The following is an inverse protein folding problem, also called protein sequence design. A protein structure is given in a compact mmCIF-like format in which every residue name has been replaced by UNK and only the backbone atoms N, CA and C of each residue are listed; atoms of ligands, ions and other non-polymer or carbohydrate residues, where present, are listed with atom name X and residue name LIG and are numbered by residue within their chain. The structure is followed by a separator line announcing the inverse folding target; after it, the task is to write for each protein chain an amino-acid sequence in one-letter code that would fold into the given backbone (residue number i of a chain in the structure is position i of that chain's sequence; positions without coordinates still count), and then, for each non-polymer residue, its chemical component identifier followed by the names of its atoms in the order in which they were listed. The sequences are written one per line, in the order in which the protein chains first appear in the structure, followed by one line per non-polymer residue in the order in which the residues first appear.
data_IF_716753403686
#
_entry.id   IF_716753403686
#
_cell.length_a   1.000
_cell.length_b   1.000
_cell.length_c   1.000
_cell.angle_alpha   90.00
_cell.angle_beta   90.00
_cell.angle_gamma   90.00
#
_symmetry.space_group_name_H-M   'P 1'
#
loop_
_entity.id
_entity.type
_entity.pdbx_description
1 polymer ?
#
# COMPACT_ATOMS: atom_id res chain seq x y z
N UNK A 1 30.27 50.77 71.94
CA UNK A 1 29.24 49.72 72.92
C UNK A 1 28.37 48.88 71.32
N UNK A 2 28.47 47.79 71.86
CA UNK A 2 28.61 46.76 70.52
C UNK A 2 26.81 46.74 70.80
N UNK A 3 26.18 46.66 69.70
CA UNK A 3 25.10 46.31 69.34
C UNK A 3 25.38 45.81 67.80
N UNK A 4 25.63 44.79 67.88
CA UNK A 4 25.68 43.81 66.62
C UNK A 4 24.22 43.34 66.82
N UNK A 5 23.23 44.12 65.85
CA UNK A 5 22.28 43.42 65.49
C UNK A 5 22.79 42.43 64.58
N UNK A 6 22.15 40.99 65.47
CA UNK A 6 22.58 39.56 65.34
C UNK A 6 21.45 39.33 63.78
N UNK A 7 22.14 39.99 62.53
CA UNK A 7 21.35 39.06 61.90
C UNK A 7 21.08 37.57 61.53
N UNK A 8 19.92 37.69 61.75
CA UNK A 8 19.49 36.23 62.26
C UNK A 8 18.74 35.96 60.67
N UNK A 9 19.79 35.07 59.82
CA UNK A 9 19.85 34.46 58.43
C UNK A 9 19.06 32.91 58.82
N UNK A 10 17.93 32.48 58.44
CA UNK A 10 18.12 31.42 58.03
C UNK A 10 18.74 30.47 57.15
N UNK A 11 18.81 28.83 57.34
CA UNK A 11 19.59 28.30 56.53
C UNK A 11 18.72 28.29 55.27
N UNK A 12 19.65 27.49 54.78
CA UNK A 12 18.55 27.17 53.44
C UNK A 12 17.71 26.07 53.32
N UNK A 13 16.71 25.71 52.70
CA UNK A 13 15.06 25.28 53.19
C UNK A 13 14.56 25.41 54.05
N UNK A 14 14.96 26.65 54.80
CA UNK A 14 14.07 27.39 55.71
C UNK A 14 13.73 29.39 55.67
N UNK A 15 12.53 29.58 55.66
CA UNK A 15 12.38 31.34 55.43
C UNK A 15 11.93 31.68 56.97
N UNK A 16 12.97 33.05 56.86
CA UNK A 16 12.76 34.12 57.99
C UNK A 16 11.28 34.13 58.68
N UNK A 17 10.73 34.38 59.58
CA UNK A 17 9.37 34.47 60.06
C UNK A 17 9.43 35.16 61.02
N UNK A 18 9.52 36.62 61.44
CA UNK A 18 9.10 37.21 62.13
C UNK A 18 10.04 36.58 63.77
N UNK A 19 11.29 36.97 63.21
CA UNK A 19 12.86 36.40 64.20
C UNK A 19 12.37 34.46 64.34
N UNK A 20 11.90 33.53 63.91
CA UNK A 20 11.84 32.08 64.02
C UNK A 20 12.32 31.71 62.40
N UNK A 21 13.02 30.80 62.13
CA UNK A 21 13.16 29.83 60.81
C UNK A 21 12.06 28.70 60.79
N UNK A 22 11.36 29.24 59.58
CA UNK A 22 10.40 27.92 59.43
C UNK A 22 10.47 27.56 58.44
N UNK A 23 10.67 26.29 58.56
CA UNK A 23 11.19 25.20 57.34
C UNK A 23 10.13 25.10 56.05
N UNK A 24 10.63 25.40 54.82
CA UNK A 24 9.78 25.21 53.56
C UNK A 24 9.16 23.95 53.69
N UNK A 25 7.33 24.10 53.87
CA UNK A 25 6.80 22.93 53.56
C UNK A 25 7.05 22.20 51.90
N UNK A 26 6.57 20.84 52.24
CA UNK A 26 6.55 19.95 50.66
C UNK A 26 6.00 20.96 49.67
N UNK A 27 6.44 20.43 48.14
CA UNK A 27 6.25 21.10 47.21
C UNK A 27 6.97 23.00 47.11
N UNK A 28 7.70 23.41 48.20
CA UNK A 28 8.06 24.35 48.21
C UNK A 28 9.83 24.29 48.39
N UNK A 29 10.69 24.77 47.88
CA UNK A 29 12.04 24.54 48.62
C UNK A 29 13.09 26.16 48.54
N UNK A 30 14.02 26.17 49.12
CA UNK A 30 14.55 27.68 49.53
C UNK A 30 16.21 27.55 48.99
N UNK A 31 16.92 27.28 47.99
CA UNK A 31 18.06 27.86 47.95
C UNK A 31 18.98 28.39 48.35
N UNK A 32 18.88 29.61 49.66
CA UNK A 32 19.30 30.69 49.37
C UNK A 32 19.53 31.11 50.37
N UNK A 33 20.50 31.55 51.68
CA UNK A 33 20.45 31.70 53.11
C UNK A 33 20.16 33.01 53.42
N UNK A 34 19.07 33.38 54.46
CA UNK A 34 18.23 34.11 54.69
C UNK A 34 17.09 34.79 53.64
N UNK A 35 16.40 34.16 53.00
CA UNK A 35 15.08 34.48 52.26
C UNK A 35 13.89 34.60 53.00
N UNK A 36 13.21 35.10 52.77
CA UNK A 36 11.96 35.86 53.39
C UNK A 36 10.94 34.70 53.12
N UNK A 37 10.61 33.88 51.93
CA UNK A 37 9.76 33.58 51.37
C UNK A 37 10.30 32.36 50.88
N UNK A 38 9.52 30.58 50.80
CA UNK A 38 9.92 30.12 50.28
C UNK A 38 9.27 29.86 48.68
N UNK A 39 10.38 29.57 47.55
CA UNK A 39 10.20 29.63 46.24
C UNK A 39 8.84 28.30 46.01
N UNK A 40 7.93 28.33 45.45
CA UNK A 40 7.30 26.61 44.76
C UNK A 40 8.07 25.98 43.93
N UNK A 41 8.17 24.80 43.50
CA UNK A 41 9.17 23.96 42.88
C UNK A 41 8.22 24.62 41.69
N UNK A 42 8.93 24.75 40.31
CA UNK A 42 8.36 24.51 39.02
C UNK A 42 7.65 23.59 38.44
N UNK A 43 6.93 23.87 37.97
CA UNK A 43 6.36 22.50 36.77
C UNK A 43 7.93 21.54 35.94
N UNK A 44 7.22 20.16 36.64
CA UNK A 44 8.27 19.25 36.54
C UNK A 44 8.98 18.51 37.23
N UNK A 45 8.97 19.30 38.40
CA UNK A 45 10.06 19.65 39.76
C UNK A 45 8.93 19.28 40.92
N UNK A 46 9.42 18.53 42.16
CA UNK A 46 8.50 17.91 43.07
C UNK A 46 9.77 18.21 44.05
N UNK A 47 8.83 18.14 45.69
CA UNK A 47 9.56 18.11 46.88
C UNK A 47 8.85 17.40 47.88
N UNK A 48 9.19 16.42 48.44
CA UNK A 48 8.77 16.01 49.63
C UNK A 48 9.03 16.05 50.76
N UNK A 49 10.40 16.35 50.88
CA UNK A 49 10.63 16.94 52.04
C UNK A 49 10.71 18.34 52.77
N UNK A 50 10.46 18.60 53.88
CA UNK A 50 10.29 19.71 54.83
C UNK A 50 11.54 20.17 54.71
N UNK A 51 11.62 21.85 54.85
CA UNK A 51 13.16 22.50 54.72
C UNK A 51 14.07 21.92 53.58
N UNK A 52 13.52 21.50 52.49
CA UNK A 52 14.36 21.57 51.00
C UNK A 52 14.80 22.55 50.43
N UNK A 53 16.33 22.77 49.90
CA UNK A 53 16.82 23.53 49.24
C UNK A 53 16.96 23.47 47.91
N UNK A 54 16.07 22.37 47.53
CA UNK A 54 16.20 22.17 46.13
C UNK A 54 15.00 21.27 45.81
N UNK A 55 14.50 21.25 44.17
CA UNK A 55 13.62 20.69 43.79
C UNK A 55 13.98 19.23 42.79
N UNK A 56 13.25 18.50 43.28
CA UNK A 56 13.94 16.62 42.49
C UNK A 56 13.04 16.89 41.27
N UNK A 57 13.55 16.73 40.38
CA UNK A 57 12.82 16.55 38.76
C UNK A 57 11.95 15.27 39.07
N UNK A 58 11.03 15.05 37.97
CA UNK A 58 9.74 14.08 38.29
C UNK A 58 10.99 12.78 37.21
N UNK A 59 10.86 12.08 37.66
CA UNK A 59 11.34 11.06 36.31
C UNK A 59 11.16 10.30 35.80
N UNK A 60 11.62 10.18 34.47
CA UNK A 60 10.76 9.68 32.89
C UNK A 60 9.67 8.48 33.51
N UNK A 61 8.20 8.45 32.47
CA UNK A 61 7.02 8.09 33.19
C UNK A 61 6.20 8.69 34.16
N UNK A 62 6.66 10.05 34.50
CA UNK A 62 6.03 10.76 35.79
C UNK A 62 6.11 12.28 35.06
N UNK A 63 5.09 12.73 35.83
CA UNK A 63 4.65 14.51 35.34
C UNK A 63 4.28 15.59 36.43
N UNK A 64 4.44 16.56 36.29
CA UNK A 64 4.30 17.92 37.93
C UNK A 64 3.55 18.61 36.94
N UNK A 65 2.39 18.81 36.77
CA UNK A 65 1.79 19.92 35.95
C UNK A 65 1.33 21.04 36.42
N UNK A 66 1.66 20.91 38.25
CA UNK A 66 1.75 22.29 38.86
C UNK A 66 2.63 22.74 39.77
N UNK A 67 2.69 23.92 39.78
CA UNK A 67 3.68 24.76 40.67
C UNK A 67 3.85 24.10 42.27
N UNK A 68 4.83 24.07 42.89
CA UNK A 68 4.62 24.07 43.94
C UNK A 68 4.52 22.60 44.22
N UNK A 69 4.55 21.63 43.54
CA UNK A 69 4.27 20.24 43.28
C UNK A 69 4.75 18.88 44.25
N UNK A 70 4.51 18.51 45.70
CA UNK A 70 4.93 17.50 46.28
C UNK A 70 5.58 16.48 45.80
N UNK A 71 4.20 15.96 44.94
CA UNK A 71 4.88 14.57 44.43
C UNK A 71 4.87 14.70 43.02
N UNK A 72 5.46 13.86 41.81
CA UNK A 72 5.17 13.97 40.53
C UNK A 72 3.87 12.63 40.44
N UNK A 73 3.21 12.88 39.50
CA UNK A 73 1.92 11.62 39.16
C UNK A 73 2.55 10.94 37.59
N UNK A 74 2.11 10.11 37.91
CA UNK A 74 2.25 8.78 36.68
C UNK A 74 1.81 8.95 35.44
N UNK A 75 2.57 8.91 34.85
CA UNK A 75 1.60 9.04 33.00
C UNK A 75 0.84 7.74 33.42
N UNK A 76 -0.89 8.26 33.07
CA UNK A 76 -1.64 7.41 32.50
C UNK A 76 -1.38 6.55 31.56
N UNK A 77 -1.75 5.50 31.27
CA UNK A 77 -1.88 3.78 30.79
C UNK A 77 -2.51 5.04 28.97
N UNK A 78 -1.37 4.32 27.86
CA UNK A 78 -1.80 5.11 26.79
C UNK A 78 -0.75 6.63 26.53
N UNK A 79 -0.27 6.68 27.40
CA UNK A 79 0.81 8.27 27.74
C UNK A 79 1.78 7.88 28.05
N UNK A 80 2.78 8.39 27.47
CA UNK A 80 4.40 8.38 28.45
C UNK A 80 4.92 9.70 28.28
N UNK A 81 6.12 9.71 29.17
CA UNK A 81 6.88 10.69 29.12
C UNK A 81 8.57 10.17 28.99
N UNK A 82 9.61 10.50 28.29
CA UNK A 82 10.85 9.93 27.86
C UNK A 82 11.80 11.38 28.38
N UNK A 83 11.30 12.18 28.81
CA UNK A 83 12.00 13.38 29.17
C UNK A 83 12.24 13.20 31.11
N UNK A 84 13.24 13.89 31.55
CA UNK A 84 13.44 13.96 32.86
C UNK A 84 12.79 15.27 33.60
N UNK A 85 11.73 15.39 34.45
CA UNK A 85 11.12 17.08 34.67
C UNK A 85 9.95 17.96 33.87
N UNK A 86 8.91 16.53 33.21
CA UNK A 86 7.94 16.76 32.49
C UNK A 86 6.87 17.57 33.44
N UNK A 87 6.41 18.63 32.43
CA UNK A 87 5.08 19.06 33.00
C UNK A 87 3.91 18.20 32.48
N UNK A 88 3.61 17.11 31.21
CA UNK A 88 2.50 16.97 31.06
C UNK A 88 3.23 15.43 30.20
N UNK A 89 2.30 14.27 30.11
CA UNK A 89 2.36 13.10 29.15
C UNK A 89 2.48 13.39 27.98
N UNK A 90 2.46 12.64 26.89
CA UNK A 90 2.54 12.31 25.22
C UNK A 90 1.91 11.07 25.16
N UNK A 91 0.57 11.26 24.58
CA UNK A 91 -0.12 10.44 23.91
C UNK A 91 0.84 9.05 23.17
N UNK A 92 0.96 7.87 23.47
CA UNK A 92 1.28 7.32 22.31
C UNK A 92 0.99 6.88 21.27
N UNK A 93 1.92 7.39 19.98
CA UNK A 93 1.21 7.68 18.84
C UNK A 93 0.51 6.27 17.76
N UNK A 94 0.15 6.12 17.23
CA UNK A 94 -0.29 5.23 16.21
C UNK A 94 0.93 4.38 15.84
N UNK A 95 0.24 2.96 16.29
CA UNK A 95 1.65 1.76 16.34
C UNK A 95 2.04 1.25 17.38
N UNK A 96 2.14 2.15 17.89
CA UNK A 96 2.42 1.85 19.74
C UNK A 96 1.46 1.76 20.72
N UNK A 97 1.74 1.46 21.82
CA UNK A 97 0.82 1.38 23.09
C UNK A 97 1.69 1.53 24.28
N UNK A 98 1.26 1.62 25.36
CA UNK A 98 1.92 1.57 26.58
C UNK A 98 0.53 0.98 27.60
N UNK A 99 0.93 -0.29 28.08
CA UNK A 99 -0.35 -0.84 28.58
C UNK A 99 -0.03 -0.53 30.24
N UNK A 100 0.85 -0.21 30.90
CA UNK A 100 1.01 0.43 32.40
C UNK A 100 0.65 1.68 33.04
N UNK A 101 0.75 2.28 33.92
CA UNK A 101 1.21 3.22 34.49
C UNK A 101 2.69 3.68 34.52
N UNK A 102 2.81 4.82 34.27
CA UNK A 102 4.14 5.41 34.29
C UNK A 102 5.51 4.79 32.76
N UNK A 103 4.56 4.51 32.09
CA UNK A 103 5.37 4.74 30.67
C UNK A 103 6.40 5.96 30.28
N UNK A 104 7.89 5.50 30.42
CA UNK A 104 8.90 6.37 29.71
C UNK A 104 8.97 6.33 28.35
N UNK A 105 8.41 5.33 27.78
CA UNK A 105 8.42 5.05 25.94
C UNK A 105 7.09 4.01 25.80
N UNK A 106 6.57 4.54 24.65
CA UNK A 106 5.67 3.83 24.12
C UNK A 106 6.83 2.21 23.25
N UNK A 107 5.78 1.47 23.15
CA UNK A 107 6.22 -0.12 23.23
C UNK A 107 5.85 -0.15 21.59
N UNK A 108 6.48 -0.74 20.60
CA UNK A 108 5.87 -0.82 19.00
C UNK A 108 4.57 -1.99 19.26
N UNK A 109 3.96 -1.86 18.69
CA UNK A 109 2.57 -3.18 18.27
C UNK A 109 3.58 -4.31 17.33
N UNK A 110 3.79 -5.65 17.95
CA UNK A 110 4.03 -6.96 17.11
C UNK A 110 3.92 -6.73 15.67
N UNK A 111 4.47 -7.80 14.61
CA UNK A 111 3.94 -8.41 13.50
C UNK A 111 2.72 -8.66 13.84
N UNK A 112 1.41 -8.03 13.28
CA UNK A 112 0.29 -8.93 12.98
C UNK A 112 -0.79 -7.76 13.79
N UNK A 113 -0.30 -7.16 14.73
CA UNK A 113 -1.19 -6.34 15.61
C UNK A 113 -0.92 -4.47 15.09
N UNK A 114 -1.84 -3.60 15.49
CA UNK A 114 -2.19 -2.34 15.44
C UNK A 114 -2.47 -1.68 16.04
N UNK A 115 -2.09 -0.38 16.08
CA UNK A 115 -2.84 0.89 17.46
C UNK A 115 -3.41 1.83 16.07
N UNK A 116 -4.55 1.89 15.94
CA UNK A 116 -5.29 3.08 15.01
C UNK A 116 -5.38 4.25 15.69
N UNK A 117 -5.29 4.02 17.10
CA UNK A 117 -5.33 5.58 17.39
C UNK A 117 -4.38 6.06 18.71
N UNK A 118 -4.11 7.49 18.88
CA UNK A 118 -3.07 7.52 19.63
C UNK A 118 -3.59 7.48 20.92
N UNK A 119 -3.10 7.59 22.35
CA UNK A 119 -3.27 6.97 23.49
C UNK A 119 -3.69 5.45 23.56
N UNK A 120 -3.42 4.78 22.38
CA UNK A 120 -3.68 2.67 22.41
C UNK A 120 -3.13 2.34 23.70
N UNK A 121 -4.06 1.62 24.18
CA UNK A 121 -3.55 0.80 25.80
C UNK A 121 -3.03 -0.46 25.51
N UNK A 122 -3.46 -1.29 24.49
CA UNK A 122 -2.85 -2.41 24.03
C UNK A 122 -3.23 -2.25 22.42
N UNK A 123 -2.38 -3.64 22.11
CA UNK A 123 -2.60 -3.30 20.28
C UNK A 123 -3.97 -4.63 19.81
N UNK A 124 -4.50 -4.00 18.73
CA UNK A 124 -5.26 -5.17 18.25
C UNK A 124 -4.59 -5.80 16.79
N UNK A 125 -5.41 -7.25 17.28
CA UNK A 125 -4.54 -7.55 15.39
C UNK A 125 -5.56 -7.52 14.32
N UNK A 126 -4.54 -7.52 13.55
CA UNK A 126 -4.96 -7.24 12.03
C UNK A 126 -6.44 -8.39 11.48
N UNK A 127 -7.30 -7.87 11.04
CA UNK A 127 -8.06 -8.63 10.59
C UNK A 127 -7.70 -9.74 9.69
N UNK A 128 -8.59 -10.71 9.17
CA UNK A 128 -8.47 -11.19 7.90
C UNK A 128 -8.32 -10.35 6.78
N UNK A 129 -7.80 -10.80 5.42
CA UNK A 129 -7.30 -10.39 4.60
C UNK A 129 -6.40 -8.87 4.69
N UNK A 130 -5.57 -9.32 5.57
CA UNK A 130 -4.76 -7.96 6.09
C UNK A 130 -3.64 -8.45 7.12
N UNK A 131 -2.44 -7.88 6.85
CA UNK A 131 -1.46 -8.29 7.57
C UNK A 131 -0.59 -7.21 7.54
N UNK A 132 0.80 -7.05 8.95
CA UNK A 132 1.73 -6.19 9.24
C UNK A 132 2.92 -6.84 9.48
N UNK A 133 3.85 -6.75 8.77
CA UNK A 133 4.90 -7.02 8.97
C UNK A 133 5.73 -6.07 9.91
N UNK A 134 7.65 -6.40 10.43
CA UNK A 134 8.01 -6.04 10.71
C UNK A 134 8.50 -4.20 10.72
N UNK A 135 8.10 -4.36 9.69
CA UNK A 135 8.74 -2.83 9.09
C UNK A 135 7.29 -1.73 8.95
N UNK A 136 6.08 -2.49 9.27
CA UNK A 136 5.21 -1.65 8.68
C UNK A 136 4.58 -1.03 10.08
N UNK A 137 4.18 0.20 10.00
CA UNK A 137 3.63 0.67 11.30
C UNK A 137 1.86 -0.01 11.34
N UNK A 138 1.32 -0.13 10.45
CA UNK A 138 -0.50 -0.18 10.79
C UNK A 138 -0.49 -0.94 9.81
N UNK A 139 -1.84 -2.40 9.58
CA UNK A 139 -2.19 -3.17 8.83
C UNK A 139 -2.07 -2.79 7.52
N UNK A 140 -1.62 -3.60 6.63
CA UNK A 140 -2.12 -3.44 5.48
C UNK A 140 -2.75 -4.37 4.93
N UNK A 141 -3.76 -4.45 3.29
CA UNK A 141 -4.89 -5.36 2.69
C UNK A 141 -3.19 -6.14 1.96
N UNK A 142 -3.71 -7.78 1.85
CA UNK A 142 -3.22 -8.29 0.93
C UNK A 142 -3.33 -7.83 -0.39
N UNK A 143 -2.13 -8.02 -1.32
CA UNK A 143 -2.12 -7.23 -2.55
C UNK A 143 -3.11 -8.57 -3.38
N UNK A 144 -3.66 -8.32 -4.93
CA UNK A 144 -4.54 -9.09 -5.11
C UNK A 144 -3.72 -10.02 -5.86
N UNK A 145 -4.55 -12.08 -5.56
CA UNK A 145 -3.48 -12.72 -5.51
C UNK A 145 -3.44 -13.21 -4.47
N UNK A 146 -3.42 -12.59 -3.26
CA UNK A 146 -2.63 -13.69 -1.96
C UNK A 146 -4.05 -13.17 -1.36
N UNK A 147 -3.95 -13.70 0.10
CA UNK A 147 -4.66 -14.20 0.95
C UNK A 147 -4.31 -14.58 2.69
N UNK A 148 -4.90 -14.60 3.62
CA UNK A 148 -4.92 -14.23 4.65
C UNK A 148 -6.18 -14.48 5.67
N UNK A 149 -6.30 -16.10 6.09
CA UNK A 149 -8.15 -15.95 6.55
C UNK A 149 -7.54 -16.02 8.69
N UNK A 150 -6.50 -15.84 8.93
CA UNK A 150 -6.59 -15.70 10.22
C UNK A 150 -6.10 -14.49 10.43
N UNK A 151 -6.74 -13.56 12.16
CA UNK A 151 -6.21 -12.72 12.30
C UNK A 151 -4.74 -12.66 12.88
N UNK A 152 -4.31 -11.54 13.08
CA UNK A 152 -3.13 -11.23 13.53
C UNK A 152 -1.36 -11.80 13.09
N UNK A 153 -1.88 -11.46 11.22
CA UNK A 153 -0.55 -12.45 10.51
C UNK A 153 0.25 -10.97 10.06
N UNK A 154 1.41 -12.00 10.04
CA UNK A 154 2.79 -10.98 9.43
C UNK A 154 3.13 -10.93 7.93
N UNK A 155 2.42 -11.95 7.47
CA UNK A 155 2.52 -11.87 5.98
C UNK A 155 1.09 -12.40 5.66
N UNK A 156 1.35 -12.03 4.02
CA UNK A 156 -0.13 -12.70 2.99
C UNK A 156 0.25 -14.05 2.40
N UNK A 157 -0.21 -15.25 2.27
CA UNK A 157 -0.25 -16.37 1.83
C UNK A 157 -0.53 -16.49 0.11
N UNK A 158 0.56 -16.82 -0.72
CA UNK A 158 -0.21 -16.77 -2.26
C UNK A 158 -1.24 -17.28 -2.34
N UNK A 159 -2.03 -17.31 -3.25
CA UNK A 159 -3.18 -17.91 -3.72
C UNK A 159 -2.70 -19.27 -4.89
N UNK A 160 -2.20 -20.19 -4.29
CA UNK A 160 -1.48 -21.70 -5.11
C UNK A 160 -2.50 -22.15 -6.33
N UNK A 161 -1.75 -22.76 -6.62
CA UNK A 161 -2.06 -22.91 -8.66
C UNK A 161 -3.69 -24.11 -8.23
N UNK A 162 -4.44 -23.92 -9.34
CA UNK A 162 -5.83 -24.74 -9.70
C UNK A 162 -6.60 -24.19 -8.43
N UNK A 163 -6.52 -22.61 -7.90
CA UNK A 163 -7.09 -22.10 -6.65
C UNK A 163 -7.12 -20.88 -7.20
N UNK A 164 -8.68 -19.88 -7.20
CA UNK A 164 -8.55 -18.61 -7.40
C UNK A 164 -9.02 -17.83 -6.23
N UNK A 165 -8.67 -16.65 -5.66
CA UNK A 165 -9.17 -15.87 -4.75
C UNK A 165 -9.65 -14.66 -4.54
N UNK A 166 -10.93 -14.46 -4.72
CA UNK A 166 -11.49 -13.54 -5.09
C UNK A 166 -11.72 -12.28 -4.10
N UNK A 167 -11.32 -12.48 -2.60
CA UNK A 167 -10.97 -11.67 -2.00
C UNK A 167 -10.24 -12.13 -0.76
N UNK A 168 -8.70 -10.94 -0.12
CA UNK A 168 -7.75 -11.61 0.70
C UNK A 168 -8.14 -12.43 1.79
N UNK A 169 -9.40 -12.07 2.21
CA UNK A 169 -10.19 -13.06 3.54
C UNK A 169 -10.71 -13.90 3.26
N UNK A 170 -10.95 -14.92 2.10
CA UNK A 170 -10.99 -15.62 1.79
C UNK A 170 -10.37 -16.91 1.44
N UNK A 171 -10.77 -18.05 1.71
CA UNK A 171 -9.44 -19.25 1.66
C UNK A 171 -9.61 -20.14 0.41
N UNK A 172 -8.80 -20.08 -0.66
CA UNK A 172 -8.76 -20.58 -1.74
C UNK A 172 -9.30 -21.48 -2.35
N UNK A 173 -10.59 -20.75 -3.28
CA UNK A 173 -11.89 -21.68 -3.90
C UNK A 173 -10.94 -22.68 -4.72
N UNK A 174 -11.44 -23.92 -5.13
CA UNK A 174 -10.74 -24.72 -5.95
C UNK A 174 -11.62 -24.04 -7.66
N UNK A 175 -10.40 -24.50 -8.54
CA UNK A 175 -10.54 -23.68 -10.25
C UNK A 175 -11.91 -24.91 -10.72
N UNK A 176 -12.46 -23.91 -11.44
CA UNK A 176 -13.36 -24.47 -12.22
C UNK A 176 -12.80 -25.46 -13.22
N UNK A 177 -13.22 -26.55 -13.71
CA UNK A 177 -12.88 -27.62 -14.75
C UNK A 177 -12.40 -27.06 -16.01
N UNK A 178 -13.18 -25.84 -16.77
CA UNK A 178 -13.67 -25.66 -17.85
C UNK A 178 -12.56 -24.33 -17.85
N UNK A 179 -11.74 -23.65 -16.44
CA UNK A 179 -11.13 -22.26 -16.13
C UNK A 179 -9.33 -23.01 -16.03
N UNK A 180 -8.54 -21.41 -16.11
CA UNK A 180 -7.36 -21.89 -15.78
C UNK A 180 -7.05 -20.77 -14.48
N UNK A 181 -6.30 -21.42 -13.49
CA UNK A 181 -5.80 -20.41 -12.17
C UNK A 181 -4.88 -20.55 -11.70
N UNK A 182 -3.67 -19.46 -12.96
CA UNK A 182 -2.56 -20.20 -12.27
C UNK A 182 -1.99 -19.40 -10.28
N UNK A 183 -1.03 -19.43 -10.06
CA UNK A 183 -0.51 -18.93 -8.77
C UNK A 183 -1.03 -17.74 -9.13
N UNK A 184 -1.50 -17.13 -7.58
CA UNK A 184 -2.34 -15.72 -7.55
C UNK A 184 -3.24 -15.63 -8.48
N UNK A 185 -4.05 -16.49 -9.04
CA UNK A 185 -5.39 -16.08 -9.31
C UNK A 185 -6.42 -15.22 -8.97
N UNK A 186 -6.90 -13.95 -9.16
CA UNK A 186 -8.16 -13.65 -8.27
C UNK A 186 -9.44 -13.89 -9.12
N UNK A 187 -9.65 -14.68 -10.25
CA UNK A 187 -10.65 -15.25 -11.24
C UNK A 187 -10.39 -15.84 -12.13
N UNK A 188 -11.00 -16.88 -11.77
CA UNK A 188 -10.95 -17.96 -12.99
C UNK A 188 -11.27 -17.69 -14.50
N UNK A 189 -9.49 -17.90 -15.20
CA UNK A 189 -9.85 -17.27 -16.60
C UNK A 189 -10.24 -18.81 -17.55
N UNK A 190 -11.24 -18.41 -18.42
CA UNK A 190 -11.97 -19.08 -19.65
C UNK A 190 -11.26 -19.03 -21.02
N UNK A 191 -11.32 -19.90 -21.31
CA UNK A 191 -11.31 -19.68 -22.89
C UNK A 191 -12.15 -19.40 -23.93
N UNK A 192 -12.01 -18.49 -24.58
CA UNK A 192 -13.00 -17.77 -25.52
C UNK A 192 -14.08 -18.80 -25.95
N UNK A 193 -15.39 -18.59 -24.97
CA UNK A 193 -16.58 -19.14 -25.26
C UNK A 193 -17.25 -20.10 -26.50
N UNK A 194 -16.48 -19.86 -27.58
CA UNK A 194 -17.35 -19.88 -29.15
C UNK A 194 -16.41 -20.69 -30.01
N UNK A 195 -14.63 -20.58 -29.59
CA UNK A 195 -13.78 -21.03 -30.74
C UNK A 195 -13.05 -22.32 -29.89
N UNK A 196 -12.67 -22.48 -28.68
CA UNK A 196 -11.75 -22.88 -28.41
C UNK A 196 -12.16 -23.72 -27.00
N UNK A 197 -11.53 -24.33 -26.23
CA UNK A 197 -11.98 -25.49 -25.44
C UNK A 197 -10.67 -25.73 -24.30
N UNK A 198 -10.19 -26.27 -22.97
CA UNK A 198 -9.62 -26.22 -22.23
C UNK A 198 -8.71 -27.58 -22.63
N UNK A 199 -7.78 -28.19 -23.35
CA UNK A 199 -7.07 -29.27 -23.07
C UNK A 199 -5.50 -29.19 -22.28
N UNK A 200 -5.54 -29.89 -21.26
CA UNK A 200 -4.68 -29.64 -20.44
C UNK A 200 -4.31 -28.12 -19.70
N UNK A 201 -3.07 -27.71 -20.24
CA UNK A 201 -2.85 -26.02 -19.66
C UNK A 201 -2.88 -25.40 -21.23
N UNK A 202 -3.54 -26.19 -21.95
CA UNK A 202 -3.69 -25.10 -23.66
C UNK A 202 -5.15 -24.84 -24.18
N UNK A 203 -5.30 -23.64 -24.47
CA UNK A 203 -7.05 -23.56 -25.68
C UNK A 203 -6.68 -24.15 -26.54
N UNK A 204 -7.43 -25.28 -26.85
CA UNK A 204 -7.50 -25.73 -28.29
C UNK A 204 -8.78 -25.23 -29.36
N UNK A 205 -8.72 -26.04 -30.17
CA UNK A 205 -9.97 -25.48 -31.30
C UNK A 205 -10.98 -26.86 -30.82
N UNK A 206 -12.41 -26.24 -30.14
CA UNK A 206 -13.53 -27.16 -30.36
C UNK A 206 -13.55 -28.14 -31.41
N UNK A 207 -14.31 -29.56 -31.44
CA UNK A 207 -14.38 -30.19 -32.41
C UNK A 207 -15.06 -29.58 -33.64
N UNK A 208 -16.37 -28.98 -32.99
CA UNK A 208 -17.07 -27.67 -33.60
C UNK A 208 -17.11 -27.01 -34.82
N UNK A 209 -16.10 -26.03 -34.03
CA UNK A 209 -15.28 -25.38 -34.83
C UNK A 209 -14.21 -25.82 -36.10
N UNK A 210 -13.37 -26.51 -35.70
CA UNK A 210 -12.87 -27.63 -36.79
C UNK A 210 -13.33 -27.81 -37.98
N UNK A 211 -14.62 -28.93 -37.54
CA UNK A 211 -15.92 -29.34 -38.57
C UNK A 211 -16.17 -28.00 -39.13
N UNK A 212 -16.38 -27.34 -38.79
CA UNK A 212 -16.95 -25.94 -39.67
C UNK A 212 -15.97 -25.80 -40.55
N UNK A 213 -14.58 -24.97 -40.06
CA UNK A 213 -13.49 -24.81 -41.11
C UNK A 213 -13.44 -25.89 -42.23
N UNK A 214 -13.16 -26.86 -41.77
CA UNK A 214 -13.06 -27.65 -42.60
C UNK A 214 -14.42 -27.77 -43.54
N UNK A 215 -15.45 -27.68 -43.07
CA UNK A 215 -16.69 -27.52 -44.46
C UNK A 215 -16.52 -26.10 -45.00
N UNK A 216 -16.68 -25.41 -44.89
CA UNK A 216 -16.13 -24.11 -45.27
C UNK A 216 -15.10 -24.04 -46.31
N UNK A 217 -13.74 -24.60 -45.85
CA UNK A 217 -12.76 -24.98 -46.78
C UNK A 217 -13.24 -25.79 -48.00
N UNK A 218 -13.56 -27.16 -48.10
CA UNK A 218 -14.16 -28.26 -49.16
C UNK A 218 -15.27 -27.01 -49.60
N UNK A 219 -15.75 -26.47 -49.32
CA UNK A 219 -17.28 -25.65 -50.04
C UNK A 219 -16.90 -24.45 -51.23
N UNK A 220 -15.23 -24.11 -50.55
CA UNK A 220 -14.64 -22.98 -51.19
C UNK A 220 -13.50 -23.55 -52.35
N UNK A 221 -13.11 -24.77 -51.79
CA UNK A 221 -12.14 -25.04 -52.98
C UNK A 221 -12.90 -25.95 -54.12
N UNK A 222 -14.53 -26.52 -53.99
CA UNK A 222 -15.48 -26.44 -54.84
C UNK A 222 -15.95 -25.50 -55.44
N UNK A 223 -16.38 -24.48 -55.06
CA UNK A 223 -16.47 -23.30 -55.42
C UNK A 223 -15.49 -22.71 -56.60
N UNK A 224 -14.09 -22.96 -56.27
CA UNK A 224 -13.37 -22.35 -57.26
C UNK A 224 -13.31 -23.13 -58.51
N UNK A 225 -12.68 -24.80 -58.06
CA UNK A 225 -12.95 -25.75 -59.38
C UNK A 225 -14.32 -25.70 -59.99
N UNK A 226 -15.18 -25.01 -59.63
CA UNK A 226 -17.02 -25.37 -60.67
C UNK A 226 -16.44 -23.61 -61.48
N UNK A 227 -16.02 -22.38 -60.75
CA UNK A 227 -15.09 -21.10 -61.66
C UNK A 227 -13.96 -21.99 -62.22
N UNK A 228 -13.16 -22.42 -62.06
CA UNK A 228 -12.05 -23.26 -63.00
C UNK A 228 -12.82 -24.00 -64.44
N UNK A 229 -13.57 -24.59 -63.79
CA UNK A 229 -14.44 -25.64 -64.84
C UNK A 229 -15.35 -24.40 -66.10
N UNK A 230 -15.91 -23.52 -65.37
CA UNK A 230 -16.91 -22.72 -66.14
C UNK A 230 -16.14 -21.50 -67.04
N UNK A 231 -14.80 -21.53 -66.11
CA UNK A 231 -14.15 -20.81 -67.27
C UNK A 231 -13.41 -21.21 -68.58
N UNK A 232 -12.77 -22.56 -68.12
CA UNK A 232 -12.27 -23.46 -69.35
C UNK A 232 -13.40 -23.65 -69.96
N UNK A 233 -14.99 -23.42 -69.99
CA UNK A 233 -15.90 -23.99 -70.64
C UNK A 233 -16.09 -22.81 -71.80
N UNK A 234 -16.11 -21.51 -70.83
CA UNK A 234 -15.97 -20.24 -72.01
C UNK A 234 -15.11 -19.80 -72.68
N UNK A 235 -13.63 -20.48 -72.46
CA UNK A 235 -12.42 -20.01 -73.43
C UNK A 235 -12.42 -21.24 -74.58
N UNK A 236 -12.91 -22.30 -74.15
CA UNK A 236 -13.40 -23.48 -75.57
C UNK A 236 -14.44 -23.05 -76.38
N UNK A 237 -15.33 -22.50 -76.04
CA UNK A 237 -16.49 -21.91 -76.97
C UNK A 237 -15.80 -20.97 -77.87
N UNK A 238 -15.16 -19.49 -77.42
CA UNK A 238 -14.51 -18.23 -77.91
C UNK A 238 -13.70 -19.12 -79.19
N UNK A 239 -12.99 -20.40 -78.50
CA UNK A 239 -12.02 -20.95 -79.66
C UNK A 239 -13.04 -21.64 -80.61
N UNK A 240 -14.31 -22.64 -80.40
CA UNK A 240 -14.54 -23.07 -81.50
C UNK A 240 -15.97 -22.37 -82.50
N UNK A 241 -16.16 -20.86 -82.28
CA UNK A 241 -16.50 -20.24 -83.04
C UNK A 241 -15.65 -19.62 -83.97
N UNK A 242 -14.46 -19.76 -84.17
CA UNK A 242 -13.94 -19.22 -85.07
C UNK A 242 -13.35 -19.96 -86.31
N UNK A 243 -14.16 -20.73 -86.80
CA UNK A 243 -13.82 -21.68 -88.23
C UNK A 243 -15.00 -21.81 -89.19
N UNK A 244 -14.77 -20.59 -90.07
CA UNK A 244 -15.79 -20.65 -91.90
C UNK A 244 -14.87 -20.47 -92.30
N UNK A 245 -14.17 -20.37 -93.41
CA UNK A 245 -13.42 -20.01 -94.82
C UNK A 245 -13.59 -19.03 -95.65
N UNK A 246 -12.45 -18.16 -96.30
CA UNK A 246 -12.13 -17.72 -97.92
C UNK A 246 -12.29 -16.73 -97.80
N UNK A 247 -11.69 -15.51 -98.63
CA UNK A 247 -10.92 -15.61 -99.58
C UNK A 247 -11.06 -13.49 -100.01
N UNK A 248 -9.86 -13.48 -99.92
CA UNK A 248 -9.00 -12.69 -101.10
C UNK A 248 -7.65 -12.00 -100.58
N UNK A 249 -6.77 -11.94 -100.92
CA UNK A 249 -5.11 -10.98 -100.96
C UNK A 249 -5.91 -9.63 -101.67
N UNK A 250 -4.83 -8.61 -101.46
CA UNK A 250 -3.52 -8.86 -102.92
C UNK A 250 -2.89 -7.69 -101.79
N UNK A 251 -1.29 -7.80 -102.22
CA UNK A 251 0.08 -7.34 -101.60
C UNK A 251 0.10 -6.13 -102.09
N UNK A 252 0.64 -4.86 -101.28
CA UNK A 252 1.79 -3.95 -101.45
C UNK A 252 2.68 -3.87 -100.35
N UNK A 253 3.86 -3.73 -100.93
CA UNK A 253 5.25 -3.31 -99.73
C UNK A 253 5.62 -1.78 -99.60
N UNK A 254 6.95 -1.16 -98.50
CA UNK A 254 6.88 -1.04 -97.66
C UNK A 254 8.04 -0.07 -97.26
N UNK A 255 8.15 0.03 -95.91
CA UNK A 255 9.16 1.43 -95.64
C UNK A 255 8.76 2.45 -94.84
N UNK A 256 9.11 3.20 -94.01
CA UNK A 256 10.42 3.86 -93.66
C UNK A 256 10.32 4.23 -92.13
N UNK A 257 11.18 3.97 -91.15
CA UNK A 257 11.68 4.52 -89.50
C UNK A 257 10.51 6.05 -89.49
N UNK A 258 10.48 6.24 -87.86
CA UNK A 258 10.54 7.32 -87.47
C UNK A 258 10.18 7.54 -85.87
N UNK A 259 11.67 7.71 -85.28
CA UNK A 259 11.40 7.71 -83.92
C UNK A 259 11.73 9.23 -83.52
N UNK A 260 10.60 9.98 -82.85
CA UNK A 260 11.64 11.10 -81.73
C UNK A 260 10.17 11.59 -80.88
N UNK A 261 10.67 11.72 -79.70
CA UNK A 261 9.87 12.19 -78.29
C UNK A 261 9.10 13.08 -78.17
N UNK A 262 8.71 13.01 -76.46
CA UNK A 262 7.99 14.62 -75.79
C UNK A 262 6.81 14.59 -75.96
N UNK A 263 6.30 15.12 -74.82
CA UNK A 263 6.22 15.79 -73.33
C UNK A 263 5.47 15.17 -71.96
N UNK A 264 6.07 15.00 -71.29
CA UNK A 264 4.96 15.49 -69.85
C UNK A 264 4.00 16.57 -70.11
N UNK A 265 2.96 16.15 -69.37
CA UNK A 265 3.02 17.41 -67.79
C UNK A 265 2.80 16.56 -66.33
N UNK A 266 3.29 16.49 -65.50
CA UNK A 266 3.13 16.54 -63.93
C UNK A 266 2.51 18.06 -63.88
N UNK A 267 1.66 17.74 -62.65
CA UNK A 267 1.52 19.02 -61.51
C UNK A 267 0.72 18.59 -60.44
N UNK A 268 1.03 18.82 -59.32
CA UNK A 268 1.16 18.74 -57.89
C UNK A 268 -0.05 19.35 -57.49
N UNK A 269 -0.57 18.51 -56.20
CA UNK A 269 -0.19 19.52 -55.07
C UNK A 269 -1.54 19.87 -54.56
N UNK A 270 -2.74 19.68 -54.13
CA UNK A 270 -3.34 21.02 -52.58
C UNK A 270 -3.18 20.18 -51.39
#
# INVERSE_FOLDING_TARGET
MADTESCFCCSSGSCANSSDCTPCQEGHYQPQVGQQTCLPCPQGFYTNANSSSTCLSCPPGSFANETGSSLCRTCAKGYYTSEQNSAFCLPCQEGSFCNTDGCSKCTSCSPGEEALTEGTVNCTSCPPGMFKGSDDDMCRVCEAGDFQTETGKASCDQCPENHYCPSPDVNPIQCPSDAFCPAGSTEPQYCMETFFRKAGDTCVLAPLTIAILTIFAVFVVVAISVVIVKWKQQSGRDADSSLSPLLRKPRARPTVYGIVCHAETVYAGW
#
